data_IF_528487561267
#
_entry.id   IF_528487561267
#
_cell.length_a   1.000
_cell.length_b   1.000
_cell.length_c   1.000
_cell.angle_alpha   90.00
_cell.angle_beta   90.00
_cell.angle_gamma   90.00
#
_symmetry.space_group_name_H-M   'P 1'
#
loop_
_entity.id
_entity.type
_entity.pdbx_description
1 polymer ?
#
# COMPACT_ATOMS: atom_id res chain seq x y z
N UNK A 1 10.79 4.60 -2.78
CA UNK A 1 11.02 3.26 -3.20
C UNK A 1 12.19 2.53 -2.82
N UNK A 2 13.20 3.29 -2.17
CA UNK A 2 14.36 2.94 -1.50
C UNK A 2 14.36 2.21 -0.58
N UNK A 3 13.15 2.00 0.55
CA UNK A 3 12.98 1.20 1.63
C UNK A 3 12.53 -0.76 1.62
N UNK A 4 11.99 0.00 0.79
CA UNK A 4 11.13 -1.76 0.34
C UNK A 4 12.65 -2.22 -0.22
N UNK A 5 13.04 -2.25 -1.37
CA UNK A 5 14.07 -2.47 -2.04
C UNK A 5 15.73 -2.52 -0.65
N UNK A 6 15.79 -1.86 0.15
CA UNK A 6 16.53 -2.00 1.44
C UNK A 6 16.19 -3.35 1.87
N UNK A 7 15.55 -3.65 2.24
CA UNK A 7 14.52 -4.13 3.05
C UNK A 7 14.17 -5.76 3.00
N UNK A 8 14.60 -5.97 1.53
CA UNK A 8 14.72 -6.97 0.16
C UNK A 8 12.80 -7.80 0.21
N UNK A 9 12.27 -6.81 1.31
CA UNK A 9 10.72 -7.14 0.73
C UNK A 9 10.31 -6.42 -0.56
N UNK A 10 10.41 -6.01 -1.69
CA UNK A 10 10.14 -5.86 -2.94
C UNK A 10 9.94 -6.66 -3.68
N UNK A 11 11.29 -7.92 -3.79
CA UNK A 11 10.99 -9.33 -4.48
C UNK A 11 9.88 -10.16 -3.74
N UNK A 12 8.99 -9.71 -2.65
CA UNK A 12 8.55 -10.70 -2.16
C UNK A 12 7.02 -10.10 -2.24
N UNK A 13 7.27 -8.59 -1.86
CA UNK A 13 5.99 -8.29 -3.28
C UNK A 13 5.67 -8.36 -4.23
N UNK A 14 6.00 -8.56 -5.08
CA UNK A 14 6.25 -8.76 -6.47
C UNK A 14 5.67 -9.99 -6.53
N UNK A 15 5.95 -10.86 -5.65
CA UNK A 15 5.54 -12.54 -6.02
C UNK A 15 3.94 -12.65 -5.77
N UNK A 16 4.10 -11.72 -4.33
CA UNK A 16 2.52 -11.90 -3.61
C UNK A 16 1.74 -11.28 -4.51
N UNK A 17 1.82 -10.07 -4.93
CA UNK A 17 1.08 -9.03 -5.76
C UNK A 17 0.56 -10.07 -7.04
N UNK A 18 1.11 -10.84 -7.41
CA UNK A 18 1.00 -11.78 -8.73
C UNK A 18 -0.37 -12.84 -8.15
N UNK A 19 -0.24 -13.25 -7.09
CA UNK A 19 -0.62 -14.64 -6.41
C UNK A 19 -2.29 -13.77 -5.77
N UNK A 20 -2.41 -12.48 -5.47
CA UNK A 20 -3.27 -11.98 -4.47
C UNK A 20 -3.63 -10.63 -5.56
N UNK A 21 -4.72 -10.49 -6.35
CA UNK A 21 -5.46 -9.17 -7.25
C UNK A 21 -5.91 -8.38 -6.27
N UNK A 22 -5.91 -8.65 -5.21
CA UNK A 22 -6.77 -7.54 -4.36
C UNK A 22 -5.86 -6.52 -3.58
N UNK A 23 -4.48 -7.23 -3.28
CA UNK A 23 -3.52 -6.83 -2.42
C UNK A 23 -2.31 -5.73 -3.61
N UNK A 24 -2.38 -6.28 -4.77
CA UNK A 24 -1.92 -5.39 -6.18
C UNK A 24 -3.35 -4.02 -6.37
N UNK A 25 -4.29 -4.64 -6.18
CA UNK A 25 -5.00 -3.43 -5.97
C UNK A 25 -4.56 -1.91 -5.02
N UNK A 26 -4.42 -2.71 -3.54
CA UNK A 26 -4.41 -1.86 -2.68
C UNK A 26 -2.54 -0.94 -3.06
N UNK A 27 -2.22 -1.79 -3.37
CA UNK A 27 -0.42 -1.66 -3.43
C UNK A 27 -0.41 -0.86 -4.91
N UNK A 28 -1.57 -0.89 -5.59
CA UNK A 28 -1.79 0.63 -6.48
C UNK A 28 -1.70 1.42 -6.21
N UNK A 29 -2.80 1.76 -5.37
CA UNK A 29 -3.39 2.86 -4.56
C UNK A 29 -2.63 3.32 -3.63
N UNK A 30 -1.51 2.81 -2.94
CA UNK A 30 -0.61 3.67 -2.06
C UNK A 30 0.60 3.69 -2.58
N UNK A 31 1.50 3.53 -3.27
CA UNK A 31 2.68 3.37 -3.31
C UNK A 31 2.73 4.59 -3.91
N UNK A 32 2.30 5.40 -4.33
CA UNK A 32 2.44 6.70 -4.72
C UNK A 32 2.10 7.61 -4.03
N UNK A 33 2.31 7.41 -2.36
CA UNK A 33 2.25 8.37 -1.15
C UNK A 33 3.32 8.86 -0.89
N UNK A 34 2.93 10.34 -0.85
CA UNK A 34 4.40 10.55 0.05
C UNK A 34 3.93 11.69 1.15
N UNK A 35 4.80 11.89 2.10
CA UNK A 35 4.58 12.78 3.04
C UNK A 35 3.75 13.93 2.76
N UNK A 36 4.17 14.40 1.87
CA UNK A 36 3.55 15.92 0.97
C UNK A 36 2.09 15.53 0.97
N UNK A 37 1.56 14.12 0.98
CA UNK A 37 0.01 14.07 0.42
C UNK A 37 -1.05 14.33 1.44
N UNK A 38 -0.09 14.15 2.97
CA UNK A 38 -0.93 14.45 3.96
C UNK A 38 -1.35 15.52 3.93
N UNK A 39 -0.31 17.05 3.20
CA UNK A 39 -1.27 18.25 2.98
C UNK A 39 -1.99 18.81 2.21
N UNK A 40 -2.11 18.02 1.00
CA UNK A 40 -3.35 18.35 -0.12
C UNK A 40 -4.47 17.97 0.72
N UNK A 41 -4.86 18.93 1.11
CA UNK A 41 -6.64 19.02 1.30
C UNK A 41 -8.10 19.22 0.29
N UNK A 42 -7.22 19.19 -1.35
CA UNK A 42 -7.95 18.77 -2.21
C UNK A 42 -7.96 17.74 -3.09
N UNK A 43 -8.51 16.72 -2.27
CA UNK A 43 -8.84 15.66 -2.46
C UNK A 43 -10.36 14.89 -1.81
N UNK A 44 -10.70 14.42 -2.89
CA UNK A 44 -12.19 13.83 -2.93
C UNK A 44 -11.97 12.52 -1.72
N UNK A 45 -13.23 12.69 -0.92
CA UNK A 45 -13.99 11.91 -0.01
C UNK A 45 -13.35 10.14 -0.42
N UNK A 46 -13.74 10.05 -1.52
CA UNK A 46 -14.06 8.81 -2.22
C UNK A 46 -12.01 8.34 -2.08
N UNK A 47 -11.77 9.39 -2.55
CA UNK A 47 -9.92 8.80 -2.68
C UNK A 47 -9.50 8.31 -1.29
N UNK A 48 -9.49 9.20 -0.41
CA UNK A 48 -9.33 9.68 1.29
C UNK A 48 -10.07 7.87 1.82
N UNK A 49 -11.15 7.52 1.44
CA UNK A 49 -12.22 6.56 1.72
C UNK A 49 -11.38 4.80 1.58
N UNK A 50 -10.62 5.23 -0.07
CA UNK A 50 -10.10 4.13 -0.92
C UNK A 50 -8.49 4.13 -0.27
N UNK A 51 -7.62 5.07 0.13
CA UNK A 51 -6.35 5.22 0.63
C UNK A 51 -6.65 4.48 1.94
N UNK A 52 -7.66 4.75 2.88
CA UNK A 52 -7.65 4.55 4.21
C UNK A 52 -7.61 2.66 3.99
N UNK A 53 -8.95 2.23 3.14
CA UNK A 53 -9.16 0.92 3.16
C UNK A 53 -8.00 0.23 2.65
N UNK A 54 -7.54 0.64 1.68
CA UNK A 54 -5.99 -0.23 0.82
C UNK A 54 -4.75 -0.21 1.97
N UNK A 55 -4.86 0.51 3.07
CA UNK A 55 -3.55 0.34 4.05
C UNK A 55 -4.66 -0.32 5.10
N UNK A 56 -5.37 -0.24 5.64
CA UNK A 56 -6.18 -0.95 6.83
C UNK A 56 -7.01 -2.40 6.94
N UNK A 57 -7.28 -2.36 5.03
CA UNK A 57 -7.38 -3.83 5.04
C UNK A 57 -6.95 -5.00 5.82
N UNK A 58 -8.13 -5.82 6.61
CA UNK A 58 -7.61 -6.78 7.30
C UNK A 58 -6.71 -7.90 6.84
N UNK A 59 -7.12 -8.31 5.74
CA UNK A 59 -6.61 -9.69 4.77
C UNK A 59 -5.60 -9.38 4.02
N UNK A 60 -5.85 -8.28 3.19
CA UNK A 60 -5.34 -8.00 1.80
C UNK A 60 -4.45 -6.28 1.99
N UNK A 61 -4.82 -5.55 2.86
CA UNK A 61 -4.25 -4.00 3.40
C UNK A 61 -2.81 -4.57 3.38
N UNK A 62 -2.34 -3.03 3.04
CA UNK A 62 -0.78 -3.18 2.44
C UNK A 62 -0.23 -3.12 4.34
N UNK A 63 -1.01 -2.51 4.92
CA UNK A 63 -0.07 -2.54 6.55
C UNK A 63 -0.06 -3.93 6.97
N UNK A 64 -1.08 -4.36 6.68
CA UNK A 64 -1.59 -5.70 7.73
C UNK A 64 -0.48 -6.71 6.24
N UNK A 65 -0.02 -6.59 5.61
CA UNK A 65 0.84 -7.17 4.82
C UNK A 65 2.86 -7.11 5.30
N UNK A 66 2.59 -5.91 5.49
CA UNK A 66 3.82 -5.42 5.96
C UNK A 66 4.12 -6.13 7.31
N UNK A 67 3.35 -5.61 9.01
CA UNK A 67 3.29 -6.51 9.45
C UNK A 67 3.72 -7.77 9.97
N UNK A 68 2.91 -8.46 8.65
CA UNK A 68 3.59 -10.32 8.47
C UNK A 68 5.28 -10.45 8.32
N UNK A 69 5.86 -9.60 7.58
CA UNK A 69 7.31 -9.56 6.73
C UNK A 69 8.26 -8.54 7.56
N UNK A 70 7.83 -7.82 8.65
CA UNK A 70 8.96 -7.00 8.88
C UNK A 70 8.79 -6.77 10.68
#
# INVERSE_FOLDING_TARGET
ETLLRLSGLEHRLESEIKQNSALDINWTIVKDWSEDSRYIFDISKVRADNFYSAVTARKHGVLSWLKKYW
#
